data_IF_600824973409
#
_entry.id   IF_600824973409
#
_cell.length_a   1.000
_cell.length_b   1.000
_cell.length_c   1.000
_cell.angle_alpha   90.00
_cell.angle_beta   90.00
_cell.angle_gamma   90.00
#
_symmetry.space_group_name_H-M   'P 1'
#
loop_
_entity.id
_entity.type
_entity.pdbx_description
1 polymer ?
#
# COMPACT_ATOMS: atom_id res chain seq x y z
N UNK A 1 -8.18 10.86 11.03
CA UNK A 1 -7.43 10.33 10.75
C UNK A 1 -6.04 10.84 10.90
N UNK A 2 -5.74 12.42 10.84
CA UNK A 2 -4.40 13.10 11.26
C UNK A 2 -3.65 12.28 12.21
N UNK A 3 -2.51 12.44 12.11
CA UNK A 3 -1.97 12.30 13.02
C UNK A 3 -2.03 10.64 13.12
N UNK A 4 -2.55 10.15 13.06
CA UNK A 4 -2.36 8.76 13.26
C UNK A 4 -1.87 7.68 12.22
N UNK A 5 -2.26 6.18 12.48
CA UNK A 5 -1.70 5.05 11.97
C UNK A 5 -2.29 4.63 11.43
N UNK A 6 -2.06 4.12 10.10
CA UNK A 6 -2.34 2.76 9.43
C UNK A 6 -1.90 1.73 8.84
N UNK A 7 -2.87 0.52 9.19
CA UNK A 7 -2.64 -1.05 8.94
C UNK A 7 -3.02 -1.58 8.30
N UNK A 8 -2.13 -1.88 6.88
CA UNK A 8 -2.77 -2.37 5.41
C UNK A 8 -2.07 -3.85 5.44
N UNK A 9 -2.63 -4.25 4.68
CA UNK A 9 -2.19 -5.61 4.24
C UNK A 9 -1.49 -6.16 2.81
N UNK A 10 -1.50 -4.97 2.52
CA UNK A 10 -1.15 -4.65 0.82
C UNK A 10 -0.50 -3.14 0.59
N UNK A 11 0.51 -3.07 0.15
CA UNK A 11 0.54 -1.85 -0.40
C UNK A 11 -0.47 -0.96 -1.01
N UNK A 12 -0.81 0.58 -0.20
CA UNK A 12 -1.71 1.14 -0.76
C UNK A 12 -1.20 1.88 -2.26
N UNK A 13 -2.04 1.40 -3.45
CA UNK A 13 -1.94 1.68 -4.66
C UNK A 13 -1.74 3.32 -5.16
N UNK A 14 -0.69 3.21 -5.76
CA UNK A 14 -0.16 4.49 -6.53
C UNK A 14 -1.06 5.17 -7.38
N UNK A 15 -1.91 4.51 -8.24
CA UNK A 15 -2.96 5.16 -9.56
C UNK A 15 -3.88 3.57 -8.99
N UNK A 16 -4.95 4.44 -9.27
CA UNK A 16 -6.63 3.63 -9.66
C UNK A 16 -6.92 3.74 -11.18
N UNK A 17 -7.36 2.80 -11.79
CA UNK A 17 -7.82 2.25 -13.38
C UNK A 17 -8.86 2.94 -13.36
N UNK A 18 -10.10 3.32 -12.08
CA UNK A 18 -11.10 3.97 -11.96
C UNK A 18 -10.95 5.47 -12.26
N UNK A 19 -9.82 5.93 -11.97
CA UNK A 19 -9.27 7.21 -12.29
C UNK A 19 -9.34 8.33 -10.83
N UNK A 20 -10.12 7.78 -9.68
CA UNK A 20 -10.00 8.37 -8.29
C UNK A 20 -8.80 8.29 -7.80
N UNK A 21 -9.04 9.08 -7.08
CA UNK A 21 -7.58 9.57 -6.11
C UNK A 21 -7.02 8.20 -5.48
N UNK A 22 -5.97 8.07 -5.73
CA UNK A 22 -5.48 6.56 -5.24
C UNK A 22 -4.94 6.29 -3.47
N UNK A 23 -5.02 5.24 -3.42
CA UNK A 23 -4.99 5.00 -1.76
C UNK A 23 -4.14 5.68 -1.50
N UNK A 24 -2.83 6.14 -1.48
CA UNK A 24 -1.82 6.76 -0.93
C UNK A 24 -1.61 8.20 -0.68
N UNK A 25 -2.55 8.56 -2.10
CA UNK A 25 -3.15 10.32 -2.30
C UNK A 25 -4.23 10.37 -1.01
N UNK A 26 -4.97 9.48 -1.05
CA UNK A 26 -5.84 9.33 0.30
C UNK A 26 -5.88 9.70 1.47
N UNK A 27 -4.19 8.76 1.79
CA UNK A 27 -3.87 8.56 3.20
C UNK A 27 -3.31 9.74 3.50
N UNK A 28 -2.50 10.16 2.53
CA UNK A 28 -1.94 11.66 2.46
C UNK A 28 -2.40 12.89 2.91
N UNK A 29 -3.84 13.25 2.26
CA UNK A 29 -5.00 13.84 2.51
C UNK A 29 -5.49 13.41 3.79
N UNK A 30 -5.60 11.95 4.39
CA UNK A 30 -6.22 12.62 5.55
C UNK A 30 -5.22 12.75 6.57
N UNK A 31 -4.26 13.05 6.72
CA UNK A 31 -3.15 13.15 7.47
C UNK A 31 -2.78 12.05 8.01
N UNK A 32 -2.84 10.91 7.84
CA UNK A 32 -1.79 9.91 8.69
C UNK A 32 -0.50 9.97 8.69
N UNK A 33 0.20 9.86 10.12
CA UNK A 33 1.49 10.34 10.66
C UNK A 33 2.36 9.23 9.93
N UNK A 34 1.72 7.82 9.96
CA UNK A 34 2.23 6.44 10.09
C UNK A 34 1.60 5.33 8.84
N UNK A 35 2.60 4.74 8.71
CA UNK A 35 1.37 3.45 7.46
C UNK A 35 2.72 2.33 7.64
N UNK A 36 1.91 1.38 8.50
CA UNK A 36 2.92 -0.21 8.25
C UNK A 36 1.84 -0.88 7.30
N UNK A 37 2.89 -1.30 6.62
CA UNK A 37 2.57 -2.59 5.47
C UNK A 37 3.04 -3.44 5.35
N UNK A 38 2.02 -4.77 5.50
CA UNK A 38 2.71 -5.98 5.01
C UNK A 38 3.44 -6.40 4.29
N UNK A 39 2.95 -6.45 3.29
CA UNK A 39 3.49 -6.80 1.98
C UNK A 39 3.53 -5.45 0.42
N UNK A 40 4.31 -5.40 0.06
CA UNK A 40 4.59 -4.44 -1.42
C UNK A 40 3.40 -5.25 -2.53
N UNK A 41 3.52 -4.10 -3.15
CA UNK A 41 2.10 -4.62 -4.38
C UNK A 41 2.77 -5.01 -6.01
N UNK A 42 3.04 -6.47 -6.50
CA UNK A 42 4.28 -6.45 -7.37
C UNK A 42 3.38 -5.66 -8.57
N UNK A 43 2.10 -5.45 -8.90
CA UNK A 43 1.44 -5.03 -10.07
C UNK A 43 1.70 -3.06 -10.49
N UNK A 44 1.94 -3.74 -11.74
CA UNK A 44 2.79 -2.49 -12.64
C UNK A 44 1.78 -1.00 -12.19
N UNK A 45 0.88 -1.20 -12.06
CA UNK A 45 0.23 0.18 -12.28
C UNK A 45 -0.31 0.29 -10.64
N UNK A 46 -0.14 -0.38 -9.94
CA UNK A 46 -0.78 -0.38 -7.84
C UNK A 46 1.03 -0.42 -7.47
N UNK A 47 2.10 -0.76 -7.88
CA UNK A 47 3.35 -0.63 -7.17
C UNK A 47 3.69 1.05 -6.88
N UNK A 48 4.59 1.06 -6.33
CA UNK A 48 5.21 2.40 -6.06
C UNK A 48 4.31 3.57 -5.00
N UNK A 49 3.46 3.19 -4.59
CA UNK A 49 2.29 3.73 -3.83
C UNK A 49 3.09 4.17 -2.79
N UNK A 50 4.26 3.40 -1.67
CA UNK A 50 4.90 3.77 -0.46
C UNK A 50 5.93 4.90 -0.92
N UNK A 51 6.00 5.13 -2.18
CA UNK A 51 6.82 6.30 -2.85
C UNK A 51 6.35 7.56 -2.34
N UNK A 52 4.96 7.79 -2.69
CA UNK A 52 3.91 9.02 -2.52
C UNK A 52 3.49 9.55 -1.04
N UNK A 53 3.79 8.05 -0.23
CA UNK A 53 3.68 8.50 1.24
C UNK A 53 4.95 8.78 1.92
N UNK A 54 5.84 8.18 1.43
CA UNK A 54 7.54 8.58 2.09
C UNK A 54 7.82 10.25 1.15
N UNK A 55 7.73 10.24 -0.20
CA UNK A 55 7.85 11.83 -0.17
C UNK A 55 6.94 12.88 0.15
N UNK A 56 5.56 12.62 0.65
CA UNK A 56 4.64 13.40 1.45
C UNK A 56 5.17 13.44 3.23
N UNK A 57 5.89 12.93 3.58
CA UNK A 57 6.56 12.84 4.80
C UNK A 57 5.75 11.62 5.51
N UNK A 58 5.59 10.56 5.17
CA UNK A 58 4.65 10.04 6.43
C UNK A 58 5.50 9.06 6.45
N UNK A 59 6.04 8.22 8.09
CA UNK A 59 6.17 7.36 8.30
C UNK A 59 6.29 5.80 7.79
N UNK A 60 7.16 5.19 6.87
CA UNK A 60 6.14 4.00 6.25
C UNK A 60 7.31 2.79 6.98
N UNK A 61 6.76 2.23 7.67
CA UNK A 61 7.07 0.71 7.77
C UNK A 61 6.95 -0.75 7.05
N UNK A 62 7.67 -1.60 6.96
CA UNK A 62 7.11 -2.88 5.61
C UNK A 62 7.27 -4.10 6.72
N UNK A 63 6.27 -5.15 5.88
CA UNK A 63 7.09 -6.25 6.81
C UNK A 63 5.83 -7.22 7.99
N UNK A 64 5.26 -6.24 8.58
CA UNK A 64 4.53 -6.68 9.85
C UNK A 64 3.31 -7.50 9.42
N UNK A 65 3.57 -8.54 10.15
CA UNK A 65 2.49 -9.39 9.22
C UNK A 65 2.10 -10.22 7.61
N UNK A 66 4.32 -10.10 7.40
CA UNK A 66 4.30 -10.46 6.03
C UNK A 66 3.81 -12.11 5.76
N UNK A 67 4.31 -13.13 6.94
CA UNK A 67 3.88 -14.41 6.17
C UNK A 67 2.57 -14.18 6.17
N UNK A 68 1.59 -13.86 7.20
CA UNK A 68 0.21 -13.81 6.61
C UNK A 68 -0.45 -13.45 5.54
N UNK A 69 0.41 -12.06 5.03
CA UNK A 69 -0.29 -11.44 3.67
C UNK A 69 0.03 -12.14 2.70
N UNK A 70 1.16 -12.55 2.59
CA UNK A 70 1.75 -13.35 1.49
C UNK A 70 0.87 -14.42 1.52
N UNK A 71 0.74 -15.07 2.47
CA UNK A 71 -0.70 -16.37 2.49
C UNK A 71 -2.19 -16.19 1.40
N UNK A 72 -2.31 -15.12 2.13
CA UNK A 72 -3.92 -14.29 1.85
C UNK A 72 -3.61 -13.66 0.44
N UNK A 73 -2.84 -13.45 -0.28
CA UNK A 73 -2.54 -12.73 -1.70
C UNK A 73 -1.84 -13.82 -2.67
N UNK A 74 -1.59 -15.33 -2.30
CA UNK A 74 -1.53 -16.04 -3.03
C UNK A 74 -1.72 -16.33 -4.69
N UNK A 75 -3.08 -16.74 -4.32
CA UNK A 75 -3.61 -16.18 -5.83
C UNK A 75 -3.90 -15.47 -6.68
N UNK A 76 -4.11 -14.01 -5.87
CA UNK A 76 -4.29 -12.79 -6.69
C UNK A 76 -2.75 -12.69 -7.28
N UNK A 77 -1.26 -12.80 -6.76
CA UNK A 77 -0.47 -12.66 -7.64
C UNK A 77 -0.17 -13.43 -8.78
N UNK A 78 -0.99 -15.01 -8.62
CA UNK A 78 -0.94 -16.07 -9.39
C UNK A 78 -1.60 -15.60 -10.81
N UNK A 79 -2.90 -15.21 -10.45
CA UNK A 79 -4.02 -14.70 -11.06
C UNK A 79 -3.59 -13.15 -12.22
N UNK A 80 -2.73 -12.62 -11.45
CA UNK A 80 -2.24 -11.26 -12.26
C UNK A 80 -0.84 -11.53 -12.98
N UNK A 81 -0.26 -12.63 -12.63
CA UNK A 81 0.88 -13.05 -13.68
C UNK A 81 1.79 -13.25 -13.39
N UNK A 82 2.51 -13.04 -12.22
CA UNK A 82 3.37 -12.59 -11.00
C UNK A 82 3.99 -14.09 -10.22
N UNK A 83 5.00 -14.21 -10.69
CA UNK A 83 5.55 -15.83 -10.26
C UNK A 83 4.97 -16.31 -8.83
#
# INVERSE_FOLDING_TARGET
ARGGTAYVTLEPCRERSSGAASCSRKLVEAGIARVVVAIEDPHPTARDGLMILRDAGVRVETGLGKHAAARLYTWFFKAAGGN
#
